data_IF_874851527221
#
_entry.id   IF_874851527221
#
_cell.length_a   1.000
_cell.length_b   1.000
_cell.length_c   1.000
_cell.angle_alpha   90.00
_cell.angle_beta   90.00
_cell.angle_gamma   90.00
#
_symmetry.space_group_name_H-M   'P 1'
#
loop_
_entity.id
_entity.type
_entity.pdbx_description
1 polymer ?
#
# COMPACT_ATOMS: atom_id res chain seq x y z
N UNK A 1 -40.92 -2.75 1.40
CA UNK A 1 -41.05 -2.27 3.21
C UNK A 1 -40.44 -3.84 3.55
N UNK A 2 -40.58 -4.69 3.74
CA UNK A 2 -40.01 -6.21 3.99
C UNK A 2 -38.23 -5.95 4.22
N UNK A 3 -37.92 -5.76 3.14
CA UNK A 3 -36.38 -5.72 3.53
C UNK A 3 -36.15 -4.34 4.18
N UNK A 4 -36.40 -3.15 4.04
CA UNK A 4 -36.09 -2.04 5.05
C UNK A 4 -36.14 -2.47 6.35
N UNK A 5 -37.51 -3.02 6.48
CA UNK A 5 -37.76 -4.06 8.14
C UNK A 5 -36.95 -4.94 8.62
N UNK A 6 -36.06 -5.64 8.02
CA UNK A 6 -35.37 -6.22 8.02
C UNK A 6 -33.94 -5.61 8.12
N UNK A 7 -33.51 -4.77 7.52
CA UNK A 7 -31.82 -4.60 7.56
C UNK A 7 -32.02 -3.31 8.72
N UNK A 8 -33.16 -2.43 9.13
CA UNK A 8 -33.52 -1.56 10.29
C UNK A 8 -33.20 -2.60 11.38
N UNK A 9 -34.28 -3.69 11.70
CA UNK A 9 -34.33 -4.62 12.38
C UNK A 9 -32.78 -5.13 12.74
N UNK A 10 -32.23 -5.43 11.54
CA UNK A 10 -31.01 -5.98 12.10
C UNK A 10 -29.58 -5.64 12.57
N UNK A 11 -29.77 -3.61 11.56
CA UNK A 11 -29.22 -2.59 11.93
C UNK A 11 -29.29 -2.12 14.22
N UNK A 12 -30.61 -2.67 14.18
CA UNK A 12 -30.78 -2.63 15.88
C UNK A 12 -30.54 -3.51 16.80
N UNK A 13 -30.31 -4.94 16.16
CA UNK A 13 -30.16 -5.96 17.07
C UNK A 13 -28.59 -6.12 16.45
N UNK A 14 -27.71 -5.74 16.33
CA UNK A 14 -26.24 -5.67 16.07
C UNK A 14 -25.47 -4.60 17.25
N UNK A 15 -25.35 -5.17 17.45
CA UNK A 15 -25.06 -3.47 18.89
C UNK A 15 -23.35 -3.53 18.77
N UNK A 16 -23.26 -2.46 17.59
CA UNK A 16 -22.13 -2.46 17.44
C UNK A 16 -21.26 -1.32 18.14
N UNK A 17 -22.36 -0.20 18.97
CA UNK A 17 -22.34 1.23 19.79
C UNK A 17 -21.83 0.30 21.13
N UNK A 18 -21.92 -0.36 21.52
CA UNK A 18 -21.55 -1.09 23.07
C UNK A 18 -20.30 -2.54 23.24
N UNK A 19 -19.83 -2.79 22.14
CA UNK A 19 -18.42 -3.22 21.81
C UNK A 19 -17.77 -2.56 22.72
N UNK A 20 -16.47 -4.05 23.34
CA UNK A 20 -15.19 -3.37 23.83
C UNK A 20 -14.67 -2.44 23.09
N UNK A 21 -14.11 -1.54 23.40
CA UNK A 21 -13.28 -0.99 22.19
C UNK A 21 -11.92 -1.08 21.75
N UNK A 22 -12.28 -0.89 20.21
CA UNK A 22 -11.42 -1.88 19.34
C UNK A 22 -9.86 -1.63 19.59
N UNK A 23 -9.20 -2.45 19.14
CA UNK A 23 -8.03 -2.20 19.15
C UNK A 23 -7.30 -1.54 17.99
N UNK A 24 -6.36 -0.55 17.91
CA UNK A 24 -6.02 0.35 16.99
C UNK A 24 -5.57 -0.63 15.69
N UNK A 25 -5.47 -1.96 15.50
CA UNK A 25 -5.48 -2.47 14.60
C UNK A 25 -6.77 -2.63 13.92
N UNK A 26 -7.73 -2.73 14.46
CA UNK A 26 -9.39 -2.93 14.55
C UNK A 26 -9.61 -2.06 13.80
N UNK A 27 -9.26 -0.57 14.52
CA UNK A 27 -9.62 0.90 14.02
C UNK A 27 -8.91 0.92 12.22
N UNK A 28 -7.91 0.97 12.44
CA UNK A 28 -7.49 0.69 11.13
C UNK A 28 -8.32 -0.32 9.79
N UNK A 29 -8.58 -1.30 10.34
CA UNK A 29 -9.18 -2.22 9.61
C UNK A 29 -10.93 -1.59 9.28
N UNK A 30 -11.38 -0.91 10.43
CA UNK A 30 -12.74 -0.18 10.19
C UNK A 30 -12.69 0.96 9.49
N UNK A 31 -11.59 1.56 9.34
CA UNK A 31 -11.14 3.05 8.58
C UNK A 31 -11.13 2.58 7.18
N UNK A 32 -10.66 1.62 6.65
CA UNK A 32 -10.21 1.30 5.17
C UNK A 32 -11.63 0.57 4.60
N UNK A 33 -12.63 0.09 5.44
CA UNK A 33 -13.65 0.18 4.40
C UNK A 33 -14.07 0.62 3.82
N UNK A 34 -14.26 2.20 4.09
CA UNK A 34 -14.81 3.34 3.03
C UNK A 34 -14.00 2.92 2.29
N UNK A 35 -12.93 3.06 1.91
CA UNK A 35 -11.82 2.59 1.03
C UNK A 35 -12.41 1.43 -0.19
N UNK A 36 -12.35 0.27 0.56
CA UNK A 36 -13.19 -0.97 0.23
C UNK A 36 -14.40 -0.61 -0.40
N UNK A 37 -15.21 0.01 0.04
CA UNK A 37 -16.62 -0.16 -0.11
C UNK A 37 -17.03 1.16 -1.54
N UNK A 38 -16.33 2.08 -1.48
CA UNK A 38 -16.41 3.33 -2.07
C UNK A 38 -15.45 4.33 -2.53
N UNK A 39 -14.64 4.83 -1.76
CA UNK A 39 -13.47 5.15 -2.49
C UNK A 39 -12.77 4.81 -3.85
N UNK A 40 -12.25 3.17 -3.29
CA UNK A 40 -11.70 2.62 -4.66
C UNK A 40 -12.38 2.82 -5.81
N UNK A 41 -13.77 2.57 -6.22
CA UNK A 41 -14.70 2.83 -6.84
C UNK A 41 -14.21 4.48 -7.70
N UNK A 42 -15.36 5.36 -6.69
CA UNK A 42 -15.13 6.55 -6.59
C UNK A 42 -13.90 7.05 -7.34
N UNK A 43 -13.10 7.05 -7.31
CA UNK A 43 -11.83 7.62 -7.79
C UNK A 43 -11.57 7.35 -9.03
N UNK A 44 -11.54 6.06 -9.55
CA UNK A 44 -11.64 6.44 -11.43
C UNK A 44 -12.67 7.25 -12.01
N UNK A 45 -13.86 7.18 -11.29
CA UNK A 45 -15.32 7.59 -11.86
C UNK A 45 -15.08 9.21 -11.57
N UNK A 46 -14.50 9.72 -10.95
CA UNK A 46 -14.14 11.26 -10.44
C UNK A 46 -13.46 11.86 -11.88
N UNK A 47 -12.28 10.68 -11.84
CA UNK A 47 -11.12 11.40 -12.89
C UNK A 47 -11.48 10.73 -14.11
N UNK A 48 -12.51 9.86 -14.10
CA UNK A 48 -13.22 10.50 -15.59
C UNK A 48 -14.20 11.34 -16.07
N UNK A 49 -14.80 12.01 -14.94
CA UNK A 49 -15.98 13.27 -15.01
C UNK A 49 -14.97 14.52 -15.57
N UNK A 50 -13.25 14.47 -14.65
CA UNK A 50 -12.17 15.31 -14.99
C UNK A 50 -12.06 15.34 -16.20
N UNK A 51 -11.85 14.03 -17.10
CA UNK A 51 -11.08 13.80 -18.44
C UNK A 51 -13.03 14.56 -19.53
N UNK A 52 -14.01 13.75 -19.11
CA UNK A 52 -15.09 15.02 -19.83
C UNK A 52 -15.14 16.89 -19.88
N UNK A 53 -14.79 16.95 -18.48
CA UNK A 53 -14.60 18.52 -18.46
C UNK A 53 -13.77 19.26 -19.05
N UNK A 54 -12.40 18.20 -19.02
CA UNK A 54 -11.36 18.83 -19.97
C UNK A 54 -11.67 19.03 -21.36
N UNK A 55 -12.14 17.76 -22.09
CA UNK A 55 -13.31 17.97 -23.54
C UNK A 55 -13.91 18.75 -23.64
N UNK A 56 -14.58 19.08 -22.83
CA UNK A 56 -15.45 20.45 -23.02
C UNK A 56 -15.14 21.83 -23.00
N UNK A 57 -13.98 22.34 -22.87
CA UNK A 57 -13.11 23.13 -22.68
C UNK A 57 -12.04 23.27 -23.56
N UNK A 58 -12.07 21.96 -24.72
CA UNK A 58 -11.37 22.12 -26.01
C UNK A 58 -9.95 20.98 -25.61
N UNK A 59 -9.96 20.54 -24.55
CA UNK A 59 -8.43 19.60 -24.60
C UNK A 59 -8.86 18.43 -24.97
N UNK A 60 -8.38 17.68 -26.05
CA UNK A 60 -8.78 16.35 -26.44
C UNK A 60 -7.86 15.27 -25.78
N UNK A 61 -7.38 15.36 -24.67
CA UNK A 61 -6.27 14.43 -23.85
C UNK A 61 -7.25 14.13 -22.85
N UNK A 62 -6.52 13.26 -22.48
CA UNK A 62 -7.13 12.71 -21.26
C UNK A 62 -6.25 13.29 -20.04
N UNK A 63 -6.49 12.87 -18.67
CA UNK A 63 -5.48 13.28 -17.65
C UNK A 63 -4.57 12.14 -17.71
N UNK A 64 -3.41 12.58 -17.64
CA UNK A 64 -2.36 11.32 -17.67
C UNK A 64 -2.57 10.52 -16.33
N UNK A 65 -2.74 9.22 -16.53
CA UNK A 65 -3.46 8.39 -15.27
C UNK A 65 -2.15 7.90 -13.78
N UNK A 66 -1.26 8.69 -14.22
CA UNK A 66 -0.13 8.86 -13.48
C UNK A 66 -0.14 10.24 -12.33
N UNK A 67 -0.91 11.11 -12.95
CA UNK A 67 -1.50 12.28 -12.24
C UNK A 67 -1.86 12.27 -10.88
N UNK A 68 -0.75 12.56 -9.97
CA UNK A 68 -1.10 12.67 -8.15
C UNK A 68 -2.42 13.36 -7.87
N UNK A 69 -3.46 13.64 -8.59
CA UNK A 69 -4.41 14.37 -7.97
C UNK A 69 -4.88 14.61 -6.86
N UNK A 70 -5.06 13.16 -6.17
CA UNK A 70 -5.73 12.60 -4.81
C UNK A 70 -5.04 11.73 -4.79
N UNK A 71 -4.68 12.06 -3.03
CA UNK A 71 -4.19 10.84 -2.68
C UNK A 71 -4.84 10.83 -0.82
N UNK A 72 -4.21 9.47 -0.12
CA UNK A 72 -4.98 9.65 0.96
C UNK A 72 -3.79 8.95 1.71
N UNK A 73 -3.73 9.44 3.19
CA UNK A 73 -3.45 9.13 4.02
C UNK A 73 -3.78 8.71 5.53
N UNK A 74 -3.21 7.69 5.95
CA UNK A 74 -4.08 7.40 7.36
C UNK A 74 -3.01 8.06 9.18
N UNK A 75 -3.90 8.11 9.91
CA UNK A 75 -3.14 8.00 11.43
C UNK A 75 -3.45 7.07 11.79
N UNK A 76 -4.52 5.92 11.61
CA UNK A 76 -4.63 4.62 12.29
C UNK A 76 -3.41 3.99 12.41
N UNK A 77 -3.15 3.66 14.09
CA UNK A 77 -1.98 3.02 14.15
C UNK A 77 -0.15 3.59 13.86
N UNK A 78 -0.32 5.11 13.57
CA UNK A 78 0.93 6.01 13.40
C UNK A 78 0.70 7.11 14.47
N UNK A 79 -0.12 7.31 14.77
CA UNK A 79 -0.69 8.25 15.65
C UNK A 79 -0.37 7.54 17.57
N UNK A 80 0.70 8.07 18.04
CA UNK A 80 0.97 7.42 19.21
C UNK A 80 0.77 8.57 20.48
N UNK A 81 0.63 10.15 19.98
CA UNK A 81 0.58 11.43 20.73
C UNK A 81 -0.35 11.14 21.99
N UNK A 82 0.29 11.06 23.34
CA UNK A 82 -1.08 10.73 24.08
C UNK A 82 -1.78 9.42 24.49
N UNK A 83 -1.25 8.02 23.59
CA UNK A 83 -1.76 7.01 23.31
C UNK A 83 -0.69 6.05 23.24
N UNK A 84 -0.15 5.39 24.34
CA UNK A 84 0.63 4.20 24.40
C UNK A 84 0.46 2.91 24.23
N UNK A 85 -0.89 2.88 23.46
CA UNK A 85 -1.68 1.53 23.13
C UNK A 85 -0.94 1.52 21.69
N UNK A 86 -0.67 2.79 20.90
CA UNK A 86 -0.17 2.48 19.50
C UNK A 86 1.61 2.16 19.51
N UNK A 87 1.86 1.15 19.60
CA UNK A 87 3.46 0.58 19.97
C UNK A 87 4.41 0.54 18.42
N UNK A 88 5.30 0.16 18.31
CA UNK A 88 5.90 0.13 17.17
C UNK A 88 5.60 -1.25 16.41
N UNK A 89 5.26 -1.94 17.41
CA UNK A 89 4.60 -3.66 16.74
C UNK A 89 2.88 -3.23 16.05
N UNK A 90 2.74 -2.40 16.34
CA UNK A 90 1.43 -1.99 16.02
C UNK A 90 1.56 -1.24 14.89
N UNK A 91 2.34 -0.32 14.72
CA UNK A 91 2.33 0.51 13.83
C UNK A 91 3.62 -0.83 12.47
N UNK A 92 3.85 -1.35 12.49
CA UNK A 92 4.18 -2.25 11.35
C UNK A 92 2.84 -2.96 10.90
N UNK A 93 1.89 -3.41 11.96
CA UNK A 93 0.92 -4.46 11.93
C UNK A 93 -0.16 -3.89 10.79
N UNK A 94 -0.03 -2.57 11.04
CA UNK A 94 -1.07 -2.08 10.24
C UNK A 94 -0.26 -1.50 8.70
N UNK A 95 0.75 -1.15 8.45
CA UNK A 95 1.24 -1.14 7.25
C UNK A 95 1.36 -2.70 6.90
N UNK A 96 1.32 -3.41 7.26
CA UNK A 96 1.21 -5.14 7.02
C UNK A 96 0.00 -5.15 6.35
N UNK A 97 -0.92 -4.68 7.40
CA UNK A 97 -2.38 -5.36 6.93
C UNK A 97 -2.85 -4.28 5.51
N UNK A 98 -2.15 -2.69 5.33
CA UNK A 98 -2.59 -2.13 4.54
C UNK A 98 -2.14 -2.78 2.79
N UNK A 99 -0.84 -3.20 2.83
CA UNK A 99 -0.26 -3.59 1.71
C UNK A 99 -1.07 -5.30 1.52
N UNK A 100 -1.27 -5.64 2.46
CA UNK A 100 -2.35 -7.19 2.36
C UNK A 100 -3.51 -6.80 1.57
N UNK A 101 -4.50 -5.97 2.21
CA UNK A 101 -5.48 -5.21 1.93
C UNK A 101 -5.69 -4.73 0.20
N UNK A 102 -4.75 -3.80 0.17
CA UNK A 102 -4.18 -3.51 -1.40
C UNK A 102 -4.21 -4.34 -2.37
N UNK A 103 -3.21 -5.72 -2.02
CA UNK A 103 -3.40 -6.95 -2.62
C UNK A 103 -4.56 -7.49 -3.09
N UNK A 104 -5.63 -7.75 -2.06
CA UNK A 104 -6.99 -8.64 -2.35
C UNK A 104 -7.68 -7.32 -3.35
N UNK A 105 -7.63 -6.19 -3.08
CA UNK A 105 -8.35 -5.42 -3.81
C UNK A 105 -7.84 -5.49 -5.27
N UNK A 106 -6.23 -5.04 -5.60
CA UNK A 106 -5.99 -5.64 -6.77
C UNK A 106 -5.91 -6.95 -7.72
N UNK A 107 -6.32 -8.00 -6.83
CA UNK A 107 -6.44 -9.26 -7.12
C UNK A 107 -7.72 -9.38 -7.95
N UNK A 108 -8.49 -9.02 -7.38
CA UNK A 108 -9.99 -8.71 -7.65
C UNK A 108 -10.08 -8.23 -9.18
N UNK A 109 -9.28 -6.95 -9.15
CA UNK A 109 -9.09 -6.15 -10.25
C UNK A 109 -8.50 -6.70 -11.39
N UNK A 110 -7.73 -7.39 -11.22
CA UNK A 110 -6.75 -7.89 -12.26
C UNK A 110 -8.27 -9.07 -12.88
N UNK A 111 -8.30 -9.84 -12.24
CA UNK A 111 -9.39 -11.44 -12.77
C UNK A 111 -10.51 -10.66 -13.38
N UNK A 112 -11.43 -9.61 -12.61
CA UNK A 112 -12.11 -8.93 -13.81
C UNK A 112 -11.27 -8.59 -14.96
N UNK A 113 -10.26 -7.65 -15.09
CA UNK A 113 -9.71 -7.33 -16.24
C UNK A 113 -9.26 -8.89 -17.41
N UNK A 114 -8.46 -9.88 -16.86
CA UNK A 114 -8.73 -10.96 -17.41
C UNK A 114 -9.93 -11.44 -18.28
N UNK A 115 -11.04 -11.38 -17.69
CA UNK A 115 -12.11 -11.85 -18.27
C UNK A 115 -12.52 -10.65 -19.22
N UNK A 116 -12.37 -9.39 -19.49
CA UNK A 116 -12.84 -8.04 -20.36
C UNK A 116 -11.82 -8.42 -21.40
N UNK A 117 -10.22 -8.52 -21.14
CA UNK A 117 -9.41 -8.53 -22.16
C UNK A 117 -8.85 -9.92 -22.85
N UNK A 118 -10.16 -10.59 -23.81
CA UNK A 118 -10.15 -11.61 -24.14
C UNK A 118 -9.28 -11.47 -25.45
N UNK A 119 -9.08 -10.27 -26.37
CA UNK A 119 -8.39 -9.65 -27.45
C UNK A 119 -7.02 -10.98 -27.95
N UNK A 120 -7.09 -11.12 -29.17
CA UNK A 120 -5.69 -12.16 -29.74
C UNK A 120 -5.11 -11.04 -29.81
N UNK A 121 -5.44 -9.98 -30.40
CA UNK A 121 -4.76 -9.00 -31.50
C UNK A 121 -3.71 -8.30 -30.47
N UNK A 122 -2.40 -8.06 -30.74
CA UNK A 122 -1.56 -7.56 -30.06
C UNK A 122 -0.46 -6.77 -30.87
N UNK A 123 0.51 -5.83 -30.32
CA UNK A 123 1.55 -5.78 -30.63
C UNK A 123 2.91 -6.25 -30.58
N UNK A 124 4.22 -6.38 -31.15
CA UNK A 124 4.86 -7.64 -31.06
C UNK A 124 5.82 -7.49 -29.77
N UNK A 125 5.55 -6.52 -28.89
CA UNK A 125 6.24 -6.08 -27.77
C UNK A 125 5.15 -7.31 -26.37
N UNK A 126 4.21 -7.21 -26.48
CA UNK A 126 3.18 -8.08 -25.48
C UNK A 126 3.22 -9.12 -26.31
N UNK A 127 3.32 -10.01 -27.62
CA UNK A 127 3.61 -10.72 -28.17
C UNK A 127 4.95 -11.72 -27.27
N UNK A 128 6.05 -11.02 -27.14
CA UNK A 128 7.33 -11.40 -26.97
C UNK A 128 7.11 -11.84 -25.45
N UNK A 129 6.41 -10.90 -24.88
CA UNK A 129 5.98 -10.94 -23.40
C UNK A 129 5.58 -11.87 -22.31
N UNK A 130 3.85 -12.10 -23.57
CA UNK A 130 3.60 -13.28 -23.82
C UNK A 130 4.18 -15.05 -23.69
N UNK A 131 5.14 -15.28 -24.33
CA UNK A 131 5.70 -16.02 -24.94
C UNK A 131 7.10 -16.35 -24.36
N UNK A 132 7.38 -15.67 -23.25
CA UNK A 132 8.55 -15.41 -22.59
C UNK A 132 7.58 -16.02 -21.33
N UNK A 133 6.78 -16.04 -20.76
CA UNK A 133 5.87 -15.80 -19.21
C UNK A 133 5.09 -17.16 -19.64
N UNK A 134 5.17 -17.97 -20.96
CA UNK A 134 4.11 -19.28 -21.13
C UNK A 134 5.32 -20.20 -21.30
N UNK A 135 6.52 -19.93 -21.90
CA UNK A 135 7.54 -20.99 -22.04
C UNK A 135 8.33 -21.39 -20.45
N UNK A 136 8.53 -19.95 -19.62
CA UNK A 136 8.35 -20.20 -18.18
C UNK A 136 7.68 -21.38 -17.36
N UNK A 137 8.00 -22.30 -17.18
CA UNK A 137 7.65 -23.81 -16.49
C UNK A 137 7.15 -23.08 -15.19
N UNK A 138 5.62 -22.34 -15.34
CA UNK A 138 5.38 -22.25 -14.14
C UNK A 138 4.42 -23.29 -13.16
N UNK A 139 5.19 -23.15 -11.71
CA UNK A 139 4.36 -24.16 -10.61
C UNK A 139 3.15 -23.82 -10.87
N UNK A 140 1.92 -24.40 -11.08
CA UNK A 140 0.38 -23.95 -11.04
C UNK A 140 0.42 -24.27 -10.01
N UNK A 141 0.10 -22.82 -8.93
CA UNK A 141 -0.49 -22.39 -7.53
C UNK A 141 -1.86 -22.46 -7.64
N UNK A 142 -2.72 -23.75 -7.15
CA UNK A 142 -3.92 -23.68 -7.30
C UNK A 142 -4.53 -22.39 -5.84
N UNK A 143 -4.99 -21.09 -6.71
CA UNK A 143 -5.38 -19.89 -5.62
C UNK A 143 -6.65 -19.41 -6.72
N UNK A 144 -7.23 -20.08 -7.95
CA UNK A 144 -8.65 -19.18 -8.59
C UNK A 144 -9.06 -20.49 -9.44
N UNK A 145 -10.43 -20.84 -9.10
CA UNK A 145 -11.42 -21.92 -10.10
C UNK A 145 -11.55 -21.60 -11.48
N UNK A 146 -10.85 -20.37 -11.91
CA UNK A 146 -11.70 -19.69 -13.57
C UNK A 146 -10.26 -19.66 -13.55
N UNK A 147 -9.82 -20.03 -14.85
CA UNK A 147 -8.53 -19.47 -15.52
C UNK A 147 -7.58 -20.44 -14.53
N UNK A 148 -7.63 -21.80 -14.02
CA UNK A 148 -6.77 -22.60 -13.92
C UNK A 148 -6.33 -23.89 -14.55
N UNK A 149 -6.78 -23.47 -15.89
CA UNK A 149 -6.80 -24.20 -16.53
C UNK A 149 -5.38 -23.36 -17.99
N UNK A 150 -4.29 -23.96 -18.28
CA UNK A 150 -3.37 -23.20 -19.25
C UNK A 150 -4.20 -22.32 -20.32
N UNK A 151 -3.52 -20.62 -19.80
CA UNK A 151 -4.26 -19.88 -20.43
C UNK A 151 -3.57 -20.11 -21.93
N UNK A 152 -4.89 -20.01 -22.70
CA UNK A 152 -4.36 -20.48 -24.52
C UNK A 152 -3.83 -19.34 -24.96
N UNK A 153 -2.56 -19.19 -25.74
CA UNK A 153 -1.25 -18.11 -26.00
C UNK A 153 -1.78 -17.81 -27.04
N UNK A 154 -2.75 -17.96 -27.53
CA UNK A 154 -3.42 -16.69 -28.22
C UNK A 154 -4.54 -15.88 -27.37
N UNK A 155 -4.44 -15.99 -26.67
CA UNK A 155 -4.80 -14.62 -25.01
C UNK A 155 -3.81 -13.82 -24.44
N UNK A 156 -3.07 -13.20 -25.28
CA UNK A 156 -1.24 -12.34 -24.59
C UNK A 156 -1.70 -11.66 -23.43
N UNK A 157 -2.94 -11.02 -23.46
CA UNK A 157 -3.20 -9.96 -22.38
C UNK A 157 -3.06 -10.91 -20.82
N UNK A 158 -3.72 -11.76 -21.29
CA UNK A 158 -4.55 -12.98 -20.52
C UNK A 158 -3.94 -13.42 -19.46
N UNK A 159 -2.24 -13.65 -20.59
CA UNK A 159 -1.18 -14.22 -20.17
C UNK A 159 -0.36 -13.49 -19.22
N UNK A 160 -0.21 -12.10 -19.65
CA UNK A 160 0.52 -11.32 -18.96
C UNK A 160 -0.50 -10.97 -17.24
N UNK A 161 -1.71 -10.77 -17.96
CA UNK A 161 -2.22 -10.34 -16.31
C UNK A 161 -2.13 -11.57 -15.34
N UNK A 162 -2.09 -12.70 -15.73
CA UNK A 162 -1.99 -13.63 -14.94
C UNK A 162 -1.07 -13.86 -14.32
N UNK A 163 0.51 -13.66 -14.95
CA UNK A 163 1.56 -13.58 -13.44
C UNK A 163 1.42 -12.55 -12.63
N UNK A 164 0.94 -10.91 -13.57
CA UNK A 164 0.57 -9.97 -12.29
C UNK A 164 -0.36 -10.28 -10.95
N UNK A 165 -1.44 -11.50 -11.68
CA UNK A 165 -2.33 -11.93 -10.63
C UNK A 165 -1.57 -12.61 -9.40
N UNK A 166 -0.46 -13.73 -10.21
CA UNK A 166 0.08 -14.74 -9.35
C UNK A 166 1.38 -13.99 -8.30
N UNK A 167 1.91 -13.11 -8.98
CA UNK A 167 2.74 -11.84 -7.76
C UNK A 167 2.16 -11.11 -6.98
N UNK A 168 0.66 -10.58 -7.36
CA UNK A 168 -0.03 -9.94 -6.16
C UNK A 168 -0.92 -11.37 -5.18
N UNK A 169 -0.79 -12.16 -5.91
CA UNK A 169 -1.09 -13.50 -4.92
C UNK A 169 -0.25 -13.60 -3.28
N UNK A 170 1.18 -14.05 -4.25
CA UNK A 170 2.33 -14.11 -3.28
C UNK A 170 2.83 -12.90 -2.37
N UNK A 171 2.28 -11.49 -2.94
CA UNK A 171 2.59 -10.30 -2.45
C UNK A 171 1.63 -10.53 -1.11
N UNK A 172 0.16 -11.08 -1.49
CA UNK A 172 -0.57 -11.06 -0.18
C UNK A 172 -0.19 -11.67 1.16
N UNK A 173 -0.21 -13.38 0.33
CA UNK A 173 0.67 -14.08 1.28
C UNK A 173 1.71 -13.82 2.20
N UNK A 174 2.63 -13.04 1.32
CA UNK A 174 3.63 -13.17 2.60
C UNK A 174 3.40 -12.11 2.96
N UNK A 175 2.76 -10.88 3.03
CA UNK A 175 2.05 -10.06 4.27
C UNK A 175 1.17 -11.01 5.10
N UNK A 176 0.65 -11.59 4.81
CA UNK A 176 0.18 -12.66 5.87
C UNK A 176 1.34 -13.31 7.01
N UNK A 177 2.14 -14.19 6.02
CA UNK A 177 3.00 -14.84 7.09
C UNK A 177 4.03 -13.75 7.88
N UNK A 178 3.97 -12.23 7.25
CA UNK A 178 4.80 -11.66 8.14
C UNK A 178 4.14 -11.08 9.76
N UNK A 179 2.60 -10.83 9.05
CA UNK A 179 1.61 -10.49 10.19
C UNK A 179 1.65 -11.54 11.46
N UNK A 180 1.72 -13.06 10.69
CA UNK A 180 0.93 -13.99 11.97
C UNK A 180 2.54 -14.70 12.23
N UNK A 181 3.49 -14.19 12.19
CA UNK A 181 4.62 -15.31 12.03
C UNK A 181 6.36 -14.47 12.18
N UNK A 182 5.97 -13.60 11.60
CA UNK A 182 7.70 -12.21 11.28
C UNK A 182 8.55 -12.88 10.31
N UNK A 183 7.83 -13.70 9.33
CA UNK A 183 8.80 -14.56 8.42
C UNK A 183 7.54 -15.12 7.32
N UNK A 184 8.15 -15.21 6.38
CA UNK A 184 7.98 -15.61 5.44
C UNK A 184 9.32 -16.33 3.90
N UNK A 185 8.90 -17.68 3.66
CA UNK A 185 9.47 -17.96 2.83
C UNK A 185 9.16 -17.73 1.52
N UNK A 186 8.01 -16.92 1.27
CA UNK A 186 8.41 -16.49 -0.48
C UNK A 186 8.48 -15.74 -0.42
N UNK A 187 9.92 -15.53 -1.68
CA UNK A 187 11.04 -14.90 -1.67
C UNK A 187 10.15 -13.38 -2.29
N UNK A 188 10.99 -12.74 -2.51
CA UNK A 188 10.62 -11.11 -2.55
C UNK A 188 10.50 -10.72 -3.41
N UNK A 189 11.15 -11.50 -4.47
CA UNK A 189 11.31 -11.50 -6.43
C UNK A 189 9.99 -11.79 -6.46
N UNK A 190 9.64 -12.79 -6.26
CA UNK A 190 8.58 -13.31 -6.71
C UNK A 190 7.24 -12.21 -6.18
N UNK A 191 7.22 -11.74 -5.31
CA UNK A 191 6.13 -10.66 -4.85
C UNK A 191 6.11 -8.96 -5.58
N UNK A 192 5.74 -8.12 -5.15
CA UNK A 192 4.80 -7.44 -5.53
C UNK A 192 5.68 -5.60 -4.99
N UNK A 193 6.86 -5.16 -5.19
CA UNK A 193 7.53 -4.35 -3.85
C UNK A 193 7.32 -3.04 -4.46
N UNK A 194 7.35 -2.57 -5.37
CA UNK A 194 7.66 -1.43 -6.15
C UNK A 194 5.87 -1.01 -6.84
N UNK A 195 5.58 -0.21 -7.18
CA UNK A 195 4.42 0.76 -7.97
C UNK A 195 5.30 0.36 -9.57
N UNK A 196 6.08 0.61 -9.43
CA UNK A 196 6.76 1.09 -10.74
C UNK A 196 6.78 -0.45 -11.44
N UNK A 197 7.21 -1.16 -11.00
CA UNK A 197 7.05 -3.09 -11.17
C UNK A 197 5.44 -3.35 -11.77
N UNK A 198 4.90 -3.21 -10.83
CA UNK A 198 3.28 -3.76 -10.98
C UNK A 198 2.43 -2.19 -11.77
N UNK A 199 3.01 -1.40 -12.73
CA UNK A 199 2.35 -0.56 -13.48
C UNK A 199 2.97 -1.48 -14.67
N UNK A 200 3.99 -1.11 -14.86
CA UNK A 200 4.75 -1.93 -15.81
C UNK A 200 4.17 -2.76 -17.11
N UNK A 201 3.54 -3.86 -16.73
CA UNK A 201 2.68 -4.73 -17.50
C UNK A 201 1.55 -4.27 -18.20
N UNK A 202 1.03 -3.09 -17.01
CA UNK A 202 -0.36 -2.55 -17.44
C UNK A 202 -0.40 -1.50 -18.55
N UNK A 203 1.00 -0.78 -18.41
CA UNK A 203 1.74 -0.01 -19.48
C UNK A 203 1.41 -0.53 -20.71
N UNK A 204 2.31 -1.62 -20.47
CA UNK A 204 2.78 -2.76 -21.54
C UNK A 204 1.37 -3.07 -22.46
N UNK A 205 0.15 -3.64 -21.68
CA UNK A 205 -1.15 -3.83 -22.04
C UNK A 205 -1.74 -2.54 -22.82
N UNK A 206 -2.15 -1.44 -22.28
CA UNK A 206 -2.27 -0.43 -22.89
C UNK A 206 -1.84 0.44 -24.13
N UNK A 207 -0.41 -0.16 -24.14
CA UNK A 207 -0.16 0.31 -25.39
C UNK A 207 -0.26 -0.78 -26.48
N UNK A 208 -0.04 -1.92 -26.38
CA UNK A 208 -0.93 -2.80 -27.41
C UNK A 208 -2.17 -2.70 -27.42
N UNK A 209 -2.63 -2.34 -26.93
CA UNK A 209 -4.37 -1.92 -27.21
C UNK A 209 -4.37 -0.88 -28.24
N UNK A 210 -3.76 0.58 -27.86
CA UNK A 210 -3.80 1.70 -28.56
C UNK A 210 -2.92 1.09 -30.16
N UNK A 211 -1.57 0.55 -29.80
CA UNK A 211 -1.10 -0.08 -31.03
C UNK A 211 -1.94 -0.60 -32.60
N UNK A 212 -2.98 -1.24 -31.74
CA UNK A 212 -3.84 -2.30 -32.42
C UNK A 212 -5.21 -1.87 -32.96
N UNK A 213 -4.87 -0.42 -32.22
CA UNK A 213 -6.29 0.42 -32.66
C UNK A 213 -8.19 0.04 -31.73
N UNK A 214 -7.34 -0.07 -30.77
CA UNK A 214 -8.20 -0.47 -29.63
C UNK A 214 -8.20 0.40 -28.53
N UNK A 215 -7.85 1.79 -28.57
CA UNK A 215 -7.74 2.80 -27.40
C UNK A 215 -8.96 2.71 -26.56
N UNK A 216 -9.91 2.51 -27.43
CA UNK A 216 -11.72 2.84 -27.01
C UNK A 216 -11.44 1.71 -25.02
N UNK A 217 -11.63 0.22 -26.00
CA UNK A 217 -11.00 -0.89 -24.47
C UNK A 217 -9.67 -0.43 -23.83
N UNK A 218 -8.54 0.06 -24.10
CA UNK A 218 -7.43 0.60 -22.99
C UNK A 218 -8.20 1.72 -22.10
N UNK A 219 -8.66 2.42 -23.02
CA UNK A 219 -9.46 3.86 -21.86
C UNK A 219 -10.55 3.59 -20.57
N UNK A 220 -11.06 2.13 -21.51
CA UNK A 220 -12.42 1.74 -20.47
C UNK A 220 -11.61 1.08 -18.98
N UNK A 221 -12.12 -0.40 -18.45
CA UNK A 221 -11.42 -0.77 -17.34
C UNK A 221 -10.10 -0.72 -16.56
N UNK A 222 -8.50 -1.06 -17.82
CA UNK A 222 -7.56 -0.98 -17.46
C UNK A 222 -6.98 0.57 -17.52
N UNK A 223 -7.30 1.51 -17.49
CA UNK A 223 -7.22 3.17 -17.52
C UNK A 223 -7.77 3.06 -15.90
N UNK A 224 -9.26 2.93 -15.76
CA UNK A 224 -9.69 2.86 -14.43
C UNK A 224 -8.50 2.04 -13.37
N UNK A 225 -8.00 1.01 -13.54
CA UNK A 225 -7.01 0.15 -13.05
C UNK A 225 -5.94 0.92 -12.65
N UNK A 226 -5.32 1.74 -14.21
CA UNK A 226 -3.89 1.77 -13.63
C UNK A 226 -4.22 3.38 -13.03
N UNK A 227 -4.75 4.10 -12.95
CA UNK A 227 -5.39 5.47 -11.88
C UNK A 227 -5.42 5.08 -10.78
N UNK A 228 -6.23 3.76 -10.36
CA UNK A 228 -6.31 3.03 -9.10
C UNK A 228 -4.84 3.04 -8.71
N UNK A 229 -3.93 2.36 -9.39
CA UNK A 229 -2.88 1.55 -8.67
C UNK A 229 -1.87 2.98 -8.79
N UNK A 230 -1.82 4.11 -9.36
CA UNK A 230 -1.75 5.34 -9.36
C UNK A 230 -2.04 6.40 -8.04
N UNK A 231 -2.69 6.35 -7.46
CA UNK A 231 -3.56 6.59 -6.72
C UNK A 231 -3.18 5.99 -5.21
N UNK A 232 -3.47 5.12 -5.14
CA UNK A 232 -3.57 3.85 -4.07
C UNK A 232 -1.77 3.15 -3.87
N UNK A 233 -1.55 3.15 -4.69
CA UNK A 233 0.10 2.60 -5.16
C UNK A 233 -0.37 1.11 -4.00
N UNK A 234 0.82 0.51 -3.10
CA UNK A 234 1.11 -0.91 -2.66
C UNK A 234 0.47 -0.77 -1.27
N UNK A 235 -0.33 0.03 -1.18
CA UNK A 235 -0.63 0.20 0.79
C UNK A 235 -1.90 0.83 1.18
N UNK A 236 -2.64 1.32 -0.48
CA UNK A 236 -4.09 2.24 -0.21
C UNK A 236 -3.69 3.55 0.53
N UNK A 237 -3.64 3.52 1.51
CA UNK A 237 -3.13 5.49 2.01
C UNK A 237 -1.00 4.99 2.59
N UNK A 238 -0.91 6.34 2.68
CA UNK A 238 0.87 6.55 3.40
C UNK A 238 0.09 6.50 5.21
N UNK A 239 0.81 6.41 5.83
CA UNK A 239 0.63 6.08 7.33
C UNK A 239 1.63 7.26 7.61
N UNK A 240 0.79 7.98 8.69
CA UNK A 240 1.78 8.96 9.26
C UNK A 240 1.84 8.66 10.58
N UNK A 241 3.22 9.18 11.27
CA UNK A 241 3.99 8.71 12.28
C UNK A 241 3.69 10.37 13.04
N UNK A 242 3.18 9.92 14.28
CA UNK A 242 2.86 11.54 15.19
C UNK A 242 3.65 11.33 16.88
N UNK A 243 3.59 12.22 17.05
CA UNK A 243 4.61 11.59 19.30
C UNK A 243 5.22 12.97 18.95
N UNK A 244 5.34 13.55 20.52
CA UNK A 244 5.01 14.73 21.00
C UNK A 244 6.67 15.09 20.89
N UNK A 245 7.06 15.83 21.10
CA UNK A 245 8.59 16.47 21.17
C UNK A 245 9.22 16.44 22.19
N UNK A 246 8.32 16.29 23.81
CA UNK A 246 9.27 15.93 24.98
C UNK A 246 10.12 14.35 24.93
N UNK A 247 9.26 13.63 24.20
CA UNK A 247 9.38 12.21 23.88
C UNK A 247 10.86 11.96 23.22
N UNK A 248 11.09 13.14 22.37
CA UNK A 248 12.26 13.10 21.26
C UNK A 248 13.15 13.70 22.30
N UNK A 249 13.17 14.53 22.78
CA UNK A 249 13.90 15.33 24.13
C UNK A 249 14.28 14.38 24.97
N UNK A 250 14.04 13.54 25.56
CA UNK A 250 13.75 12.49 26.26
C UNK A 250 14.66 11.25 25.87
N UNK A 251 14.81 10.85 24.74
CA UNK A 251 15.46 10.22 24.30
C UNK A 251 16.99 10.58 23.72
N UNK A 252 17.17 12.23 23.48
CA UNK A 252 18.43 12.79 23.15
C UNK A 252 19.30 12.80 24.62
N UNK A 253 18.03 13.56 25.54
CA UNK A 253 18.72 13.15 26.82
C UNK A 253 19.45 12.02 27.56
N UNK A 254 18.87 10.90 27.40
CA UNK A 254 19.01 9.72 27.66
C UNK A 254 20.88 9.39 27.25
N UNK A 255 20.92 9.33 25.57
CA UNK A 255 21.88 9.30 24.87
C UNK A 255 22.94 10.16 24.91
N UNK A 256 22.89 12.10 25.51
CA UNK A 256 24.12 12.66 26.21
C UNK A 256 24.05 12.49 27.90
N UNK A 257 23.74 11.58 28.68
CA UNK A 257 23.62 11.67 29.98
C UNK A 257 24.43 10.55 30.06
N UNK A 258 24.62 9.10 29.05
CA UNK A 258 24.74 8.16 28.77
C UNK A 258 26.36 8.01 28.68
N UNK A 259 26.50 8.99 27.52
CA UNK A 259 27.84 9.47 26.99
C UNK A 259 28.89 10.30 27.76
N UNK A 260 28.14 10.53 28.58
CA UNK A 260 28.93 11.88 29.86
C UNK A 260 29.05 13.30 29.15
N UNK A 261 28.51 13.68 28.42
CA UNK A 261 28.70 14.91 27.78
C UNK A 261 27.64 15.58 28.14
N UNK A 262 26.99 15.50 29.25
CA UNK A 262 25.99 16.54 29.78
C UNK A 262 24.35 16.11 29.78
N UNK A 263 23.56 16.75 29.90
CA UNK A 263 21.96 16.74 29.84
C UNK A 263 21.17 17.63 28.98
N UNK A 264 20.91 17.22 27.47
CA UNK A 264 20.38 18.15 26.89
C UNK A 264 19.13 18.77 27.37
N UNK A 265 18.00 18.22 28.00
CA UNK A 265 17.18 18.67 28.61
C UNK A 265 17.51 19.85 29.20
N UNK A 266 18.71 19.84 29.97
CA UNK A 266 18.99 21.12 30.62
C UNK A 266 19.40 22.41 29.69
N UNK A 267 19.75 22.15 28.21
CA UNK A 267 20.86 23.12 27.81
C UNK A 267 19.24 23.67 27.18
N UNK A 268 20.29 25.34 27.11
CA UNK A 268 19.25 26.31 26.21
C UNK A 268 19.49 25.46 24.82
N UNK A 269 18.08 26.62 24.57
CA UNK A 269 17.50 26.12 22.34
C UNK A 269 18.92 26.56 21.93
N UNK A 270 20.14 27.42 21.95
CA UNK A 270 20.87 27.73 21.09
C UNK A 270 22.25 26.53 21.16
N UNK A 271 21.98 25.95 22.54
CA UNK A 271 23.19 24.72 22.42
C UNK A 271 23.09 23.52 22.23
N UNK A 272 21.58 23.26 22.10
CA UNK A 272 20.33 22.30 21.71
C UNK A 272 20.65 22.39 20.12
N UNK A 273 20.79 23.00 19.21
CA UNK A 273 20.63 23.46 18.24
C UNK A 273 21.91 23.35 17.58
N UNK A 274 23.27 23.94 18.33
CA UNK A 274 24.68 23.83 17.97
C UNK A 274 25.11 22.04 18.04
N UNK A 275 24.64 21.72 19.19
CA UNK A 275 25.07 19.98 19.18
C UNK A 275 24.18 19.37 18.44
N UNK A 276 23.06 19.55 18.26
CA UNK A 276 22.38 19.06 16.54
C UNK A 276 22.97 19.18 15.28
N UNK A 277 23.59 20.30 15.59
CA UNK A 277 24.14 20.47 13.51
C UNK A 277 25.27 19.52 14.03
N UNK A 278 26.26 19.83 14.52
CA UNK A 278 27.26 19.16 14.86
C UNK A 278 27.08 17.76 14.92
N UNK A 279 26.17 16.98 15.76
CA UNK A 279 25.95 15.80 15.12
C UNK A 279 25.10 15.05 13.68
N UNK A 280 24.54 16.26 12.98
CA UNK A 280 24.07 16.09 11.79
C UNK A 280 24.89 16.06 10.60
N UNK A 281 26.09 16.76 11.05
CA UNK A 281 27.35 17.18 10.11
C UNK A 281 28.38 15.97 10.52
N UNK A 282 28.21 15.34 11.63
CA UNK A 282 29.51 13.97 11.98
C UNK A 282 28.73 12.85 11.09
N UNK A 283 29.45 12.02 11.04
CA UNK A 283 29.81 10.51 10.58
C UNK A 283 30.22 9.34 11.70
N UNK A 284 30.05 9.82 12.61
CA UNK A 284 30.41 8.87 13.92
C UNK A 284 28.79 8.53 14.40
N UNK A 285 28.00 7.28 14.38
CA UNK A 285 27.56 7.03 15.23
C UNK A 285 26.95 7.66 16.46
N UNK A 286 25.83 8.01 16.92
CA UNK A 286 25.88 8.44 18.13
C UNK A 286 25.17 7.30 19.32
N UNK A 287 24.27 6.73 18.73
CA UNK A 287 23.47 5.66 19.97
C UNK A 287 24.39 4.68 19.85
N UNK A 288 24.37 4.06 21.34
CA UNK A 288 25.59 3.16 21.85
C UNK A 288 24.13 2.17 22.03
N UNK A 289 24.96 0.63 21.82
CA UNK A 289 23.88 -0.14 21.67
C UNK A 289 23.66 -0.88 22.87
N UNK A 290 24.27 -0.40 24.18
CA UNK A 290 24.14 -0.27 25.75
C UNK A 290 23.46 0.10 26.29
N UNK A 291 22.79 1.45 25.30
CA UNK A 291 22.36 3.03 26.22
C UNK A 291 20.89 2.34 26.96
N UNK A 292 21.14 2.56 28.55
CA UNK A 292 19.90 2.33 28.98
C UNK A 292 18.35 3.07 28.35
N UNK A 293 17.68 2.37 28.80
CA UNK A 293 16.41 2.75 28.24
C UNK A 293 15.07 2.14 29.11
N UNK A 294 14.15 3.60 29.26
CA UNK A 294 12.86 3.69 30.02
C UNK A 294 12.11 2.88 28.83
N UNK A 295 10.95 2.51 28.91
CA UNK A 295 9.65 1.84 28.59
C UNK A 295 9.68 3.17 27.24
N UNK A 296 9.90 4.49 28.15
CA UNK A 296 9.44 5.66 26.72
C UNK A 296 10.58 5.77 25.74
N UNK A 297 11.84 5.72 26.24
CA UNK A 297 12.72 5.90 25.22
C UNK A 297 13.08 4.49 24.26
N UNK A 298 12.37 3.63 24.86
CA UNK A 298 12.35 1.99 23.97
C UNK A 298 11.04 1.73 23.16
N UNK A 299 10.10 2.49 23.73
CA UNK A 299 9.01 3.02 22.53
C UNK A 299 9.41 3.90 21.30
N UNK A 300 10.10 5.32 21.33
CA UNK A 300 10.31 5.65 20.58
C UNK A 300 11.63 5.31 19.51
N UNK A 301 12.40 4.89 20.04
CA UNK A 301 13.61 3.93 19.29
C UNK A 301 12.96 2.72 18.54
N UNK A 302 11.92 2.05 19.34
CA UNK A 302 11.61 1.37 18.90
C UNK A 302 11.11 1.41 17.27
N UNK A 303 10.39 2.61 17.21
CA UNK A 303 8.81 3.25 16.37
C UNK A 303 10.54 3.64 15.04
N UNK A 304 11.32 4.19 15.64
CA UNK A 304 12.35 4.20 14.42
C UNK A 304 13.01 3.68 13.66
N UNK A 305 13.14 2.04 14.60
CA UNK A 305 13.60 0.55 13.95
C UNK A 305 12.71 0.46 12.65
N UNK A 306 11.42 -0.05 13.48
CA UNK A 306 10.50 -0.46 12.44
C UNK A 306 10.09 0.58 11.18
N UNK A 307 10.52 1.78 11.49
CA UNK A 307 10.10 2.63 10.13
C UNK A 307 11.52 2.48 9.48
N UNK A 308 12.72 2.06 9.53
CA UNK A 308 13.96 1.96 9.04
C UNK A 308 13.69 0.45 8.43
N UNK A 309 12.84 -0.59 8.76
CA UNK A 309 12.80 -2.12 8.35
C UNK A 309 11.95 -1.58 7.29
N UNK A 310 10.90 -0.95 7.28
CA UNK A 310 9.24 -1.01 6.26
C UNK A 310 10.09 -0.09 4.72
N UNK A 311 8.95 -1.18 3.73
CA UNK A 311 9.56 -0.46 2.39
C UNK A 311 9.02 0.74 2.50
N UNK A 312 9.85 1.45 1.50
CA UNK A 312 9.38 3.27 1.23
C UNK A 312 8.56 3.39 0.10
#
# INVERSE_FOLDING_TARGET
>A
DEALQREIQAAFRTDEIRRAQPTPQDEMRYGMNYIHETIWKGVPKFLRRVDTALKNIGIDERLPYDAPLIKFSSWMGGDRDGNPRVTPEVTRDVCLLARMMAANLYIKGIEELMFELSMWRCNDELRARADELDGASRKVVKHYTEFWRQIPTNEPYRVVLADVRDKLYNTRERMRHLLSTGFSEIPEDATITNVTKFLEPLELCYKSLCDCGDKTIADGSLLDFMRQVSTFGLSLTKLDIRQESDRHTEVIDAITTHLGIGSYRSWPEEKRQEWLLSELRGKRPLLSPDLPQSEEVADALGTFRVLAELPR
#
